data_IF_248221791805
#
_entry.id   IF_248221791805
#
_cell.length_a   1.000
_cell.length_b   1.000
_cell.length_c   1.000
_cell.angle_alpha   90.00
_cell.angle_beta   90.00
_cell.angle_gamma   90.00
#
_symmetry.space_group_name_H-M   'P 1'
#
loop_
_entity.id
_entity.type
_entity.pdbx_description
1 polymer ?
#
# COMPACT_ATOMS: atom_id res chain seq x y z
N UNK A 1 -1.39 18.17 1.74
CA UNK A 1 -1.35 17.11 0.79
C UNK A 1 -2.67 16.21 1.23
N UNK A 2 -3.04 15.41 2.22
CA UNK A 2 -3.93 14.52 2.40
C UNK A 2 -5.28 15.72 1.91
N UNK A 3 -5.88 16.93 2.83
CA UNK A 3 -6.90 17.46 2.58
C UNK A 3 -7.25 17.80 1.31
N UNK A 4 -6.23 18.18 0.41
CA UNK A 4 -5.56 19.08 -0.64
C UNK A 4 -6.35 18.20 -1.92
N UNK A 5 -5.51 16.57 -1.90
CA UNK A 5 -5.72 15.64 -2.71
C UNK A 5 -7.32 14.79 -2.78
N UNK A 6 -8.07 15.16 -1.25
CA UNK A 6 -9.19 14.57 -1.11
C UNK A 6 -10.20 15.70 -1.54
N UNK A 7 -9.71 17.42 -1.73
CA UNK A 7 -10.60 18.07 -2.01
C UNK A 7 -10.79 17.90 -3.71
N UNK A 8 -9.29 17.39 -4.63
CA UNK A 8 -9.34 17.09 -5.69
C UNK A 8 -10.08 16.22 -6.46
N UNK A 9 -9.61 14.70 -5.83
CA UNK A 9 -10.55 14.05 -6.38
C UNK A 9 -11.94 13.61 -5.95
N UNK A 10 -12.73 14.93 -5.08
CA UNK A 10 -14.34 14.55 -4.93
C UNK A 10 -14.68 15.21 -6.17
N UNK A 11 -13.83 15.80 -6.95
CA UNK A 11 -14.38 16.11 -8.15
C UNK A 11 -13.65 15.27 -9.99
N UNK A 12 -12.54 13.98 -9.40
CA UNK A 12 -12.23 13.64 -10.67
C UNK A 12 -11.59 12.44 -10.44
N UNK A 13 -12.86 11.19 -9.97
CA UNK A 13 -12.11 9.56 -10.46
C UNK A 13 -11.71 9.37 -11.67
N UNK A 14 -10.58 9.61 -11.99
CA UNK A 14 -9.69 9.18 -13.16
C UNK A 14 -8.46 8.82 -13.00
N UNK A 15 -7.61 7.68 -13.15
CA UNK A 15 -6.32 7.40 -13.32
C UNK A 15 -5.93 8.13 -14.53
N UNK A 16 -5.06 8.89 -14.20
CA UNK A 16 -4.08 9.57 -15.35
C UNK A 16 -3.58 8.44 -16.38
N UNK A 17 -4.01 7.57 -17.49
CA UNK A 17 -2.82 6.69 -17.97
C UNK A 17 -2.46 7.74 -19.07
N UNK A 18 -0.66 7.48 -19.34
CA UNK A 18 -0.15 8.05 -19.94
C UNK A 18 -0.65 7.42 -21.61
N UNK A 19 -0.98 8.15 -22.55
CA UNK A 19 -1.28 7.80 -23.46
C UNK A 19 0.57 7.78 -24.32
N UNK A 20 0.39 7.49 -25.51
CA UNK A 20 1.46 7.28 -26.78
C UNK A 20 2.10 8.73 -26.42
N UNK A 21 3.61 8.82 -25.05
CA UNK A 21 4.17 10.04 -25.37
C UNK A 21 4.21 10.75 -26.57
N UNK A 22 3.68 11.92 -27.56
CA UNK A 22 4.49 12.60 -28.49
C UNK A 22 5.72 13.35 -27.44
N UNK A 23 7.09 13.02 -27.92
CA UNK A 23 8.34 13.15 -27.35
C UNK A 23 8.56 14.73 -27.59
N UNK A 24 7.87 15.84 -27.14
CA UNK A 24 8.23 17.36 -27.04
C UNK A 24 9.41 17.11 -26.88
N UNK A 25 10.58 17.74 -27.34
CA UNK A 25 11.76 18.06 -27.14
C UNK A 25 11.87 19.22 -25.74
N UNK A 26 12.21 18.25 -24.84
CA UNK A 26 12.80 18.78 -23.59
C UNK A 26 12.82 20.21 -23.36
N UNK A 27 13.63 21.08 -24.51
CA UNK A 27 14.14 21.89 -24.33
C UNK A 27 13.14 22.86 -24.69
N UNK A 28 12.13 22.90 -25.24
CA UNK A 28 10.98 23.94 -25.89
C UNK A 28 9.46 23.84 -24.38
N UNK A 29 9.79 22.90 -23.77
CA UNK A 29 9.32 22.67 -22.16
C UNK A 29 10.20 23.55 -21.48
N UNK A 30 11.43 23.80 -21.42
CA UNK A 30 11.97 23.85 -20.11
C UNK A 30 11.62 25.78 -20.70
N UNK A 31 11.89 26.52 -21.79
CA UNK A 31 11.89 27.45 -22.89
C UNK A 31 10.20 28.00 -21.87
N UNK A 32 9.44 27.41 -22.03
CA UNK A 32 7.40 27.63 -21.55
C UNK A 32 7.85 27.88 -19.92
N UNK A 33 8.36 27.13 -19.29
CA UNK A 33 8.80 27.14 -17.69
C UNK A 33 9.17 28.58 -17.46
N UNK A 34 10.71 28.97 -18.20
CA UNK A 34 11.11 30.52 -17.98
C UNK A 34 10.77 31.52 -18.53
N UNK A 35 9.49 31.10 -19.43
CA UNK A 35 8.66 32.61 -19.84
C UNK A 35 7.72 33.00 -18.94
N UNK A 36 7.44 31.80 -18.20
CA UNK A 36 6.24 32.10 -16.71
C UNK A 36 6.75 32.55 -15.99
N UNK A 37 8.40 32.78 -16.22
CA UNK A 37 9.39 32.69 -14.57
C UNK A 37 9.21 32.06 -13.58
N UNK A 38 8.80 30.86 -13.89
CA UNK A 38 8.56 29.47 -13.52
C UNK A 38 10.21 28.89 -12.51
N UNK A 39 10.41 28.29 -11.27
CA UNK A 39 11.69 27.77 -11.38
C UNK A 39 11.09 26.14 -10.36
N UNK A 40 11.72 25.32 -10.65
CA UNK A 40 11.59 24.30 -9.76
C UNK A 40 12.73 23.23 -9.73
N UNK A 41 13.01 23.06 -8.27
CA UNK A 41 14.07 21.83 -7.76
C UNK A 41 13.18 20.50 -8.16
N UNK A 42 12.69 20.35 -8.51
CA UNK A 42 11.57 18.76 -8.99
C UNK A 42 11.30 19.28 -10.09
N UNK A 43 11.28 17.65 -11.25
CA UNK A 43 10.58 16.99 -12.09
C UNK A 43 9.20 17.92 -12.29
N UNK A 44 9.36 18.87 -13.31
CA UNK A 44 7.52 19.85 -13.61
C UNK A 44 7.11 18.96 -15.07
N UNK A 45 5.91 18.37 -14.59
CA UNK A 45 5.16 17.95 -15.86
C UNK A 45 3.56 18.96 -16.12
N UNK A 46 4.00 19.24 -17.41
CA UNK A 46 3.08 20.26 -18.25
C UNK A 46 2.25 19.07 -19.04
N UNK A 47 0.73 19.43 -18.70
CA UNK A 47 -0.13 18.25 -19.73
C UNK A 47 -1.25 19.44 -20.53
N UNK A 48 -1.37 19.10 -21.58
CA UNK A 48 -1.77 20.41 -22.29
C UNK A 48 -2.89 19.41 -22.74
N UNK A 49 -4.36 20.08 -22.57
CA UNK A 49 -5.55 19.37 -22.93
C UNK A 49 -6.01 19.92 -24.65
N UNK A 50 -5.38 20.89 -25.12
CA UNK A 50 -5.91 22.50 -25.81
C UNK A 50 -7.54 22.23 -25.33
N UNK A 51 -8.13 22.86 -24.66
CA UNK A 51 -9.16 23.51 -24.53
C UNK A 51 -10.18 21.79 -24.11
N UNK A 52 -9.95 21.13 -24.16
CA UNK A 52 -10.82 19.44 -23.83
C UNK A 52 -10.81 19.35 -22.18
N UNK A 53 -12.15 19.87 -22.07
CA UNK A 53 -12.39 19.24 -20.65
C UNK A 53 -12.53 17.45 -20.52
N UNK A 54 -12.13 16.92 -19.70
CA UNK A 54 -12.11 15.40 -19.94
C UNK A 54 -13.10 14.93 -19.35
N UNK A 55 -14.16 14.73 -20.60
CA UNK A 55 -15.07 13.85 -20.49
C UNK A 55 -15.27 12.42 -20.49
N UNK A 56 -13.63 11.42 -20.77
CA UNK A 56 -13.38 10.33 -21.14
C UNK A 56 -11.70 10.24 -20.45
N UNK A 57 -11.49 8.65 -20.49
CA UNK A 57 -10.62 8.27 -19.48
C UNK A 57 -9.44 7.74 -20.64
N UNK A 58 -9.38 8.58 -21.50
CA UNK A 58 -7.93 8.70 -22.44
C UNK A 58 -7.94 9.94 -23.65
N UNK A 59 -6.91 10.76 -22.59
CA UNK A 59 -6.67 12.01 -23.35
C UNK A 59 -5.12 11.87 -24.04
N UNK A 60 -5.03 12.19 -25.19
CA UNK A 60 -3.13 12.08 -25.44
C UNK A 60 -2.90 13.46 -24.88
N UNK A 61 -2.11 13.70 -23.81
CA UNK A 61 -1.38 14.45 -22.71
C UNK A 61 0.03 14.28 -23.34
N UNK A 62 0.59 15.58 -23.97
CA UNK A 62 1.99 15.89 -23.98
C UNK A 62 2.28 16.03 -22.90
N UNK A 63 3.26 15.11 -22.27
CA UNK A 63 3.84 15.03 -21.01
C UNK A 63 5.37 15.81 -20.79
N UNK A 64 5.64 16.85 -20.68
CA UNK A 64 6.97 17.47 -20.83
C UNK A 64 7.72 17.84 -19.15
N UNK A 65 8.94 17.45 -19.34
CA UNK A 65 9.92 16.86 -18.17
C UNK A 65 10.94 18.23 -18.11
N UNK A 66 10.45 19.05 -16.89
CA UNK A 66 11.98 20.22 -17.30
C UNK A 66 12.49 19.45 -15.80
N UNK A 67 14.12 19.74 -15.96
CA UNK A 67 14.87 19.04 -14.71
C UNK A 67 15.54 17.55 -15.23
N UNK A 68 16.42 17.00 -14.08
CA UNK A 68 16.76 15.81 -13.78
C UNK A 68 16.00 15.14 -13.28
N UNK A 69 15.66 14.43 -13.22
CA UNK A 69 15.63 13.09 -14.26
C UNK A 69 14.97 13.43 -15.78
N UNK A 70 15.12 13.44 -16.52
CA UNK A 70 14.64 13.54 -17.84
C UNK A 70 13.81 12.19 -18.34
N UNK A 71 12.51 12.79 -18.90
CA UNK A 71 11.88 11.67 -19.68
C UNK A 71 12.50 10.07 -19.64
N UNK A 72 11.61 9.27 -19.40
CA UNK A 72 12.41 7.74 -19.61
C UNK A 72 13.31 7.63 -18.27
N UNK A 73 14.04 8.41 -17.66
CA UNK A 73 14.67 7.72 -16.32
C UNK A 73 14.13 7.60 -15.19
N UNK A 74 12.92 7.60 -14.86
CA UNK A 74 12.06 7.47 -13.83
C UNK A 74 11.76 5.72 -13.74
N UNK A 75 12.88 5.29 -13.14
CA UNK A 75 12.71 4.08 -12.44
C UNK A 75 12.23 4.22 -10.69
N UNK A 76 10.70 3.65 -10.18
CA UNK A 76 10.26 3.47 -9.32
C UNK A 76 9.50 5.23 -9.07
N UNK A 77 9.38 5.24 -7.53
CA UNK A 77 8.30 6.62 -7.24
C UNK A 77 8.68 7.79 -7.16
N UNK A 78 8.39 8.13 -8.15
CA UNK A 78 9.26 9.80 -8.56
C UNK A 78 8.46 11.06 -8.21
N UNK A 79 8.60 12.58 -7.08
CA UNK A 79 7.64 13.14 -6.76
C UNK A 79 8.54 14.46 -8.21
N UNK A 80 6.47 15.16 -8.57
CA UNK A 80 6.92 16.17 -9.76
C UNK A 80 6.07 16.48 -9.47
N UNK A 81 5.97 18.46 -9.87
CA UNK A 81 5.11 19.21 -10.32
C UNK A 81 3.81 19.22 -11.39
N UNK A 82 2.92 20.14 -11.12
CA UNK A 82 1.92 19.39 -12.64
C UNK A 82 1.06 20.83 -13.13
N UNK A 83 1.47 21.23 -13.85
CA UNK A 83 0.73 21.96 -14.57
C UNK A 83 -0.44 21.16 -15.30
N UNK A 84 -1.48 21.60 -15.46
CA UNK A 84 -3.05 21.58 -16.63
C UNK A 84 -3.25 22.53 -17.35
N UNK A 85 -3.36 22.72 -18.70
CA UNK A 85 -3.79 23.65 -19.61
C UNK A 85 -5.29 23.17 -20.18
N UNK A 86 -6.19 23.49 -20.02
CA UNK A 86 -7.23 23.19 -20.08
C UNK A 86 -8.53 24.51 -20.29
N UNK A 87 -7.73 24.91 -21.33
CA UNK A 87 -8.30 26.02 -22.28
C UNK A 87 -6.86 26.29 -23.24
N UNK A 88 -6.77 26.69 -24.61
CA UNK A 88 -6.67 26.83 -25.51
C UNK A 88 -5.95 28.58 -25.11
N UNK A 89 -5.02 28.22 -23.84
CA UNK A 89 -3.97 29.56 -23.86
C UNK A 89 -2.75 29.11 -23.85
N UNK A 90 -1.68 29.87 -23.48
CA UNK A 90 -0.51 29.93 -23.39
C UNK A 90 -0.17 29.61 -21.71
N UNK A 91 0.70 28.82 -21.28
CA UNK A 91 1.02 28.46 -20.32
C UNK A 91 0.94 29.57 -19.05
N UNK A 92 0.52 29.48 -18.57
CA UNK A 92 0.42 30.78 -16.87
C UNK A 92 0.35 30.19 -15.97
N UNK A 93 1.20 31.13 -14.88
CA UNK A 93 1.41 30.94 -13.82
C UNK A 93 0.31 31.90 -12.96
N UNK A 94 -0.28 31.84 -11.47
CA UNK A 94 -0.44 30.84 -10.98
C UNK A 94 -1.41 29.60 -11.75
N UNK A 95 -2.70 30.17 -12.48
CA UNK A 95 -3.51 29.48 -13.40
C UNK A 95 -3.37 28.31 -13.61
N UNK A 96 -2.40 27.72 -14.46
CA UNK A 96 -2.38 26.21 -14.95
C UNK A 96 -1.82 25.10 -13.72
N UNK A 97 -1.26 26.15 -12.70
CA UNK A 97 -0.19 25.19 -11.80
C UNK A 97 -0.99 24.27 -10.86
N UNK A 98 -0.99 22.77 -10.67
CA UNK A 98 -2.15 22.15 -10.01
C UNK A 98 -1.33 21.44 -8.69
N UNK A 99 -0.35 21.95 -8.85
CA UNK A 99 0.46 21.52 -7.28
C UNK A 99 1.22 20.47 -7.49
N UNK A 100 1.78 19.66 -6.35
CA UNK A 100 2.68 18.65 -6.30
C UNK A 100 2.06 16.90 -6.43
N UNK A 101 2.58 16.21 -6.94
CA UNK A 101 1.86 14.64 -7.67
C UNK A 101 3.34 13.86 -7.14
N UNK A 102 2.83 12.90 -6.82
CA UNK A 102 3.16 11.43 -6.54
C UNK A 102 2.94 10.14 -7.80
N UNK A 103 4.09 10.26 -8.53
CA UNK A 103 3.94 9.21 -9.54
C UNK A 103 4.49 8.20 -8.98
N UNK A 104 3.27 6.96 -9.06
CA UNK A 104 3.78 5.49 -8.00
C UNK A 104 3.71 4.56 -9.81
N UNK A 105 4.96 4.08 -9.52
CA UNK A 105 5.09 3.28 -10.46
C UNK A 105 4.02 1.47 -10.59
N UNK A 106 3.22 1.41 -11.21
CA UNK A 106 1.68 0.28 -11.38
C UNK A 106 2.83 -0.85 -11.32
N UNK A 107 2.19 -1.41 -9.93
CA UNK A 107 2.61 -3.13 -9.81
C UNK A 107 1.84 -4.13 -11.80
N UNK A 108 2.89 -4.38 -11.73
CA UNK A 108 2.33 -5.19 -12.87
C UNK A 108 4.11 -6.48 -13.17
N UNK A 109 3.94 -7.10 -13.97
CA UNK A 109 4.94 -8.06 -14.35
C UNK A 109 6.28 -7.68 -14.84
N UNK A 110 7.43 -7.87 -14.10
CA UNK A 110 8.40 -7.28 -15.11
C UNK A 110 9.88 -6.74 -14.66
N UNK A 111 11.13 -7.07 -15.05
CA UNK A 111 11.90 -6.17 -14.36
C UNK A 111 11.73 -4.80 -13.26
N UNK A 112 11.07 -4.06 -14.09
CA UNK A 112 10.88 -2.93 -12.54
C UNK A 112 9.66 -2.78 -12.07
N UNK A 113 8.55 -4.03 -12.53
CA UNK A 113 7.77 -4.46 -11.36
C UNK A 113 7.95 -5.32 -10.27
N UNK A 114 7.10 -6.10 -10.49
CA UNK A 114 7.03 -7.49 -9.80
C UNK A 114 8.44 -8.58 -10.72
N UNK A 115 9.52 -8.39 -10.61
CA UNK A 115 10.10 -9.67 -11.15
C UNK A 115 10.00 -10.99 -11.20
N UNK A 116 8.78 -11.20 -11.92
CA UNK A 116 8.52 -12.88 -11.80
C UNK A 116 8.52 -13.51 -13.37
N UNK A 117 8.78 -14.37 -13.50
CA UNK A 117 8.59 -15.31 -14.77
C UNK A 117 7.39 -15.18 -15.50
N UNK A 118 7.55 -14.82 -17.20
CA UNK A 118 6.91 -14.83 -17.97
C UNK A 118 5.25 -16.15 -18.13
N UNK A 119 4.34 -15.64 -17.93
CA UNK A 119 3.27 -16.81 -18.28
C UNK A 119 2.36 -16.05 -19.16
N UNK A 120 1.65 -17.30 -20.20
CA UNK A 120 1.02 -16.92 -21.11
C UNK A 120 0.19 -17.89 -21.39
N UNK A 121 -1.23 -17.79 -21.97
CA UNK A 121 -2.13 -19.28 -21.80
C UNK A 121 -1.61 -20.35 -21.96
N UNK A 122 -0.57 -21.09 -22.52
CA UNK A 122 0.28 -22.17 -22.90
C UNK A 122 1.15 -22.96 -22.09
N UNK A 123 1.16 -21.60 -20.84
CA UNK A 123 2.24 -22.26 -20.35
C UNK A 123 1.80 -23.35 -19.23
N UNK A 124 1.75 -24.40 -18.66
CA UNK A 124 1.30 -25.56 -17.95
C UNK A 124 1.36 -24.60 -16.71
N UNK A 125 0.39 -25.13 -15.92
CA UNK A 125 -0.35 -24.28 -14.70
C UNK A 125 -0.04 -24.77 -13.77
N UNK A 126 0.89 -25.85 -13.46
CA UNK A 126 2.02 -25.67 -12.37
C UNK A 126 3.88 -24.80 -12.74
N UNK A 127 3.56 -24.39 -13.91
CA UNK A 127 4.76 -23.71 -14.50
C UNK A 127 4.14 -21.92 -14.60
N UNK A 128 3.31 -21.83 -14.02
CA UNK A 128 2.87 -20.64 -14.56
C UNK A 128 2.76 -19.65 -13.08
N UNK A 129 3.04 -17.92 -13.16
CA UNK A 129 3.54 -16.85 -12.15
C UNK A 129 2.09 -16.33 -12.06
N UNK A 130 1.83 -15.76 -11.11
CA UNK A 130 0.76 -15.03 -10.54
C UNK A 130 1.12 -14.01 -9.97
N UNK A 131 0.57 -12.78 -10.32
CA UNK A 131 0.22 -11.38 -9.32
C UNK A 131 -1.46 -11.41 -9.00
N UNK A 132 -1.33 -10.97 -7.73
CA UNK A 132 -2.59 -11.24 -7.05
C UNK A 132 -2.69 -10.02 -6.17
N UNK A 133 -3.88 -9.10 -6.00
CA UNK A 133 -4.43 -7.71 -5.50
C UNK A 133 -5.64 -8.35 -4.17
N UNK A 134 -5.60 -8.05 -3.33
CA UNK A 134 -6.44 -8.01 -2.32
C UNK A 134 -7.14 -6.68 -2.34
N UNK A 135 -8.53 -5.99 -2.50
CA UNK A 135 -9.28 -4.73 -2.63
C UNK A 135 -10.79 -5.02 -1.77
N UNK A 136 -10.85 -3.74 -1.96
CA UNK A 136 -12.69 -3.73 -1.46
C UNK A 136 -13.84 -4.09 -2.79
N UNK A 137 -14.65 -4.61 -2.24
CA UNK A 137 -15.32 -5.82 -3.24
C UNK A 137 -15.78 -4.64 -4.59
N UNK A 138 -16.01 -3.45 -4.41
CA UNK A 138 -16.44 -2.77 -5.44
C UNK A 138 -15.58 -3.00 -6.61
N UNK A 139 -13.88 -3.56 -6.28
CA UNK A 139 -13.13 -3.36 -7.43
C UNK A 139 -12.90 -4.93 -7.97
N UNK A 140 -13.95 -5.54 -7.90
CA UNK A 140 -13.21 -6.62 -8.53
C UNK A 140 -14.31 -6.78 -9.77
N UNK A 141 -14.99 -6.02 -10.13
CA UNK A 141 -15.85 -6.09 -11.40
C UNK A 141 -14.53 -6.68 -11.89
N UNK A 142 -15.55 -7.48 -13.73
CA UNK A 142 -14.35 -7.79 -14.77
C UNK A 142 -13.21 -8.46 -14.50
N UNK A 143 -12.53 -9.42 -13.32
CA UNK A 143 -11.50 -9.60 -13.07
C UNK A 143 -11.57 -10.92 -12.89
N UNK A 144 -10.74 -12.20 -13.18
CA UNK A 144 -10.95 -13.88 -12.68
C UNK A 144 -10.32 -13.34 -10.98
N UNK A 145 -10.59 -13.99 -10.13
CA UNK A 145 -10.40 -14.59 -8.27
C UNK A 145 -10.10 -15.79 -8.43
N UNK A 146 -9.80 -15.67 -7.06
CA UNK A 146 -9.18 -17.14 -5.90
C UNK A 146 -9.17 -16.57 -4.99
N UNK A 147 -10.11 -17.42 -3.91
CA UNK A 147 -10.62 -16.99 -3.17
C UNK A 147 -10.55 -18.18 -1.75
N UNK A 148 -9.67 -17.63 -0.73
CA UNK A 148 -9.34 -18.66 0.54
C UNK A 148 -10.22 -19.56 1.03
N UNK A 149 -10.44 -20.49 1.53
CA UNK A 149 -11.48 -21.25 2.79
C UNK A 149 -11.67 -20.70 4.15
N UNK A 150 -10.86 -19.37 4.66
CA UNK A 150 -10.99 -19.21 5.95
C UNK A 150 -11.00 -17.27 5.57
N UNK A 151 -10.56 -16.93 4.63
CA UNK A 151 -10.74 -15.11 4.43
C UNK A 151 -11.58 -15.20 4.12
N UNK A 152 -12.58 -15.83 3.17
CA UNK A 152 -13.64 -15.38 2.40
C UNK A 152 -13.79 -14.27 1.31
N UNK A 153 -12.79 -13.87 1.67
CA UNK A 153 -12.60 -12.54 0.57
C UNK A 153 -11.66 -12.86 -0.74
N UNK A 154 -11.95 -12.69 -2.11
CA UNK A 154 -11.58 -12.79 -2.69
C UNK A 154 -10.28 -12.16 -3.19
N UNK A 155 -8.59 -12.44 -3.75
CA UNK A 155 -7.97 -12.06 -4.70
C UNK A 155 -8.05 -11.79 -5.88
N UNK A 156 -7.86 -11.05 -6.42
CA UNK A 156 -8.05 -10.52 -7.68
C UNK A 156 -6.75 -10.68 -8.78
N UNK A 157 -6.87 -11.69 -9.88
CA UNK A 157 -5.70 -12.03 -10.50
C UNK A 157 -5.39 -10.75 -11.68
N UNK A 158 -4.53 -10.12 -11.25
CA UNK A 158 -3.79 -9.21 -11.83
C UNK A 158 -3.16 -9.54 -12.95
N UNK A 159 -2.24 -10.74 -12.99
CA UNK A 159 -1.34 -11.16 -13.75
C UNK A 159 -1.49 -12.73 -13.58
N UNK A 160 -1.75 -13.70 -14.83
CA UNK A 160 -1.75 -12.99 -16.19
C UNK A 160 -3.17 -12.22 -16.39
N UNK A 161 -2.90 -11.22 -17.22
CA UNK A 161 -4.77 -10.69 -17.40
C UNK A 161 -5.86 -11.43 -17.56
N UNK A 162 -5.58 -12.95 -18.28
CA UNK A 162 -6.34 -13.86 -18.75
C UNK A 162 -5.80 -15.32 -18.51
N UNK A 163 -6.04 -15.65 -17.28
CA UNK A 163 -5.25 -16.48 -17.13
C UNK A 163 -6.55 -17.69 -17.33
N UNK A 164 -5.94 -19.26 -17.67
CA UNK A 164 -6.74 -19.97 -17.77
C UNK A 164 -7.78 -21.17 -17.08
N UNK A 165 -8.76 -21.85 -17.35
CA UNK A 165 -9.15 -22.15 -15.69
C UNK A 165 -8.17 -23.24 -15.49
N UNK A 166 -7.03 -23.81 -16.08
CA UNK A 166 -6.47 -24.60 -15.46
C UNK A 166 -4.98 -23.90 -14.24
N UNK A 167 -5.20 -22.72 -14.98
CA UNK A 167 -4.20 -21.54 -14.39
C UNK A 167 -4.77 -21.10 -13.07
N UNK A 168 -6.07 -20.96 -13.26
CA UNK A 168 -6.65 -20.44 -11.84
C UNK A 168 -7.12 -21.39 -10.82
N UNK A 169 -7.67 -22.51 -11.55
CA UNK A 169 -7.23 -23.71 -10.65
C UNK A 169 -6.51 -24.03 -9.62
N UNK A 170 -5.04 -24.14 -10.37
CA UNK A 170 -3.88 -24.18 -9.87
C UNK A 170 -4.37 -23.18 -8.58
N UNK A 171 -3.94 -21.65 -9.03
CA UNK A 171 -3.74 -20.71 -7.90
C UNK A 171 -4.61 -21.10 -6.59
N UNK A 172 -5.91 -21.41 -7.31
CA UNK A 172 -6.85 -21.42 -6.11
C UNK A 172 -6.32 -22.75 -5.45
N UNK A 173 -5.99 -23.93 -5.72
CA UNK A 173 -5.00 -25.09 -4.77
C UNK A 173 -4.02 -24.53 -4.21
N UNK A 174 -2.99 -23.73 -4.83
CA UNK A 174 -2.10 -23.20 -3.91
C UNK A 174 -2.81 -22.02 -2.84
N UNK A 175 -3.50 -20.88 -2.91
CA UNK A 175 -4.06 -20.63 -1.68
C UNK A 175 -4.88 -21.56 -0.62
N UNK A 176 -5.94 -22.15 -1.52
CA UNK A 176 -6.17 -23.41 0.01
C UNK A 176 -5.78 -23.92 0.54
N UNK A 177 -4.45 -24.73 -0.34
CA UNK A 177 -3.68 -25.32 0.70
C UNK A 177 -2.43 -24.39 1.77
N UNK A 178 -2.43 -23.41 1.26
CA UNK A 178 -1.73 -21.92 2.50
C UNK A 178 -2.76 -22.14 3.63
N UNK A 179 -4.02 -21.70 3.63
CA UNK A 179 -4.85 -21.61 4.41
C UNK A 179 -4.72 -22.46 5.19
N UNK A 180 -5.35 -24.15 4.57
CA UNK A 180 -5.44 -25.03 5.42
C UNK A 180 -4.29 -25.58 6.14
N UNK A 181 -3.14 -25.02 5.51
CA UNK A 181 -1.88 -25.64 6.36
C UNK A 181 -1.93 -24.71 7.52
N UNK A 182 -2.25 -23.50 7.58
CA UNK A 182 -2.45 -22.24 8.46
C UNK A 182 -3.35 -22.42 9.70
N UNK A 183 -4.37 -22.70 9.25
CA UNK A 183 -5.38 -22.83 10.38
C UNK A 183 -5.63 -24.80 11.15
N UNK A 184 -4.51 -25.74 10.65
CA UNK A 184 -4.46 -26.84 10.97
C UNK A 184 -3.47 -26.78 12.36
N UNK A 185 -3.85 -27.72 12.70
CA UNK A 185 -3.41 -27.78 14.70
C UNK A 185 -2.08 -27.91 14.54
N UNK A 186 -0.93 -28.64 13.49
CA UNK A 186 -0.03 -28.59 13.41
C UNK A 186 0.83 -27.45 12.30
N UNK A 187 -0.06 -26.64 12.18
CA UNK A 187 0.25 -25.16 11.71
C UNK A 187 2.28 -24.65 12.03
N UNK A 188 2.71 -24.58 13.08
CA UNK A 188 3.95 -24.72 13.11
C UNK A 188 5.02 -25.47 13.13
N UNK A 189 4.59 -26.48 12.27
CA UNK A 189 5.43 -27.20 11.69
C UNK A 189 6.19 -27.12 10.59
N UNK A 190 7.76 -27.21 10.53
CA UNK A 190 8.99 -26.20 10.08
C UNK A 190 8.74 -27.34 8.14
N UNK A 191 8.09 -28.19 8.36
CA UNK A 191 7.85 -28.95 6.64
C UNK A 191 6.51 -28.92 6.34
N UNK A 192 5.73 -29.27 7.18
CA UNK A 192 3.93 -29.67 6.69
C UNK A 192 3.50 -28.66 6.83
N UNK A 193 3.18 -27.53 8.05
CA UNK A 193 3.07 -26.48 7.84
C UNK A 193 2.89 -25.22 6.76
N UNK A 194 2.65 -24.08 7.23
CA UNK A 194 2.22 -23.09 6.28
C UNK A 194 3.18 -22.25 5.28
N UNK A 195 4.62 -22.89 5.68
CA UNK A 195 5.89 -22.78 5.33
C UNK A 195 6.01 -23.76 4.11
N UNK A 196 5.65 -24.56 3.80
CA UNK A 196 4.96 -25.46 2.51
C UNK A 196 4.89 -24.43 1.49
N UNK A 197 4.08 -23.75 1.45
CA UNK A 197 2.29 -22.55 0.63
C UNK A 197 3.69 -21.46 0.60
N UNK A 198 3.89 -20.70 1.62
CA UNK A 198 4.25 -19.46 1.46
C UNK A 198 5.68 -19.11 1.85
N UNK A 199 6.36 -17.81 1.51
CA UNK A 199 7.63 -17.47 1.71
C UNK A 199 7.69 -16.96 3.12
N UNK A 200 8.45 -17.49 4.04
CA UNK A 200 8.45 -16.88 5.52
C UNK A 200 9.06 -15.34 5.49
N UNK A 201 10.28 -15.38 4.37
CA UNK A 201 11.09 -13.89 4.43
C UNK A 201 9.91 -12.87 3.63
N UNK A 202 9.20 -13.56 2.72
CA UNK A 202 8.03 -12.22 2.04
C UNK A 202 7.49 -11.55 3.03
N UNK A 203 7.13 -12.93 3.52
CA UNK A 203 6.00 -12.66 4.22
C UNK A 203 6.33 -11.37 5.98
N UNK A 204 7.47 -11.79 6.30
CA UNK A 204 8.03 -11.24 7.27
C UNK A 204 8.62 -10.03 6.94
N UNK A 205 8.69 -9.56 5.91
CA UNK A 205 9.19 -8.23 5.27
C UNK A 205 8.23 -7.18 4.82
N UNK A 206 6.94 -7.71 4.65
CA UNK A 206 5.49 -6.75 4.25
C UNK A 206 4.89 -7.27 5.52
N UNK A 207 4.99 -8.17 6.03
CA UNK A 207 4.35 -7.81 7.57
C UNK A 207 4.90 -6.46 8.74
N UNK A 208 6.58 -6.72 8.52
CA UNK A 208 6.87 -5.47 9.28
C UNK A 208 6.94 -3.42 8.89
N UNK A 209 7.20 -4.10 7.02
CA UNK A 209 6.82 -2.66 6.70
C UNK A 209 5.63 -2.11 7.09
N UNK A 210 4.30 -2.86 7.12
CA UNK A 210 2.84 -2.45 7.06
C UNK A 210 2.91 -2.05 8.49
N UNK A 211 3.68 -2.60 9.78
CA UNK A 211 3.46 -2.31 10.99
C UNK A 211 4.48 -0.94 11.03
N UNK A 212 5.17 -1.36 10.34
CA UNK A 212 5.93 0.51 10.36
C UNK A 212 5.29 1.52 10.13
N UNK A 213 4.64 1.38 9.08
CA UNK A 213 4.12 2.44 8.47
C UNK A 213 2.61 3.12 9.39
N UNK A 214 1.99 1.46 9.41
CA UNK A 214 0.75 1.59 10.31
C UNK A 214 -0.43 2.26 9.59
N UNK A 215 -0.56 1.88 8.07
CA UNK A 215 -1.57 2.10 7.53
C UNK A 215 -3.02 1.80 7.66
N UNK A 216 -3.36 1.93 8.80
CA UNK A 216 -4.94 1.81 9.07
C UNK A 216 -6.20 1.62 8.27
N UNK A 217 -6.07 2.08 7.27
CA UNK A 217 -7.42 2.06 6.36
C UNK A 217 -7.13 0.93 5.06
N UNK A 218 -6.12 0.81 5.13
CA UNK A 218 -5.82 -0.24 3.70
C UNK A 218 -4.80 -1.60 4.45
N UNK A 219 -4.14 -1.51 5.50
CA UNK A 219 -2.83 -2.24 6.17
C UNK A 219 -4.26 -3.43 5.94
N UNK A 220 -3.75 -5.00 5.61
CA UNK A 220 -4.84 -5.99 6.07
C UNK A 220 -5.74 -5.95 5.96
N UNK A 221 -6.87 -5.03 4.81
CA UNK A 221 -7.83 -4.90 4.54
C UNK A 221 -8.22 -5.03 2.68
N UNK A 222 -6.94 -4.18 2.49
CA UNK A 222 -7.50 -4.00 0.70
C UNK A 222 -5.64 -3.30 0.37
N UNK A 223 -5.40 -3.03 -1.02
CA UNK A 223 -4.34 -2.65 -1.65
C UNK A 223 -2.93 -3.59 -1.11
N UNK A 224 -3.71 -5.11 -1.13
CA UNK A 224 -2.30 -5.73 -0.44
C UNK A 224 -1.75 -6.49 -1.79
N UNK A 225 -0.93 -6.96 -2.14
CA UNK A 225 -0.23 -7.82 -3.17
C UNK A 225 0.31 -8.89 -2.65
N UNK A 226 0.17 -9.80 -3.50
CA UNK A 226 0.72 -11.43 -3.77
C UNK A 226 1.40 -11.53 -4.66
N UNK A 227 1.84 -12.23 -4.86
CA UNK A 227 2.67 -12.93 -6.17
C UNK A 227 3.39 -14.49 -5.69
N UNK A 228 3.25 -15.28 -7.05
CA UNK A 228 3.90 -16.51 -7.06
C UNK A 228 4.26 -16.93 -8.22
N UNK A 229 5.47 -16.96 -8.02
CA UNK A 229 6.35 -17.12 -9.70
C UNK A 229 6.59 -18.58 -9.87
N UNK A 230 6.78 -19.31 -10.86
CA UNK A 230 7.15 -20.44 -11.36
C UNK A 230 8.15 -21.47 -10.30
N UNK A 231 7.50 -22.77 -9.69
CA UNK A 231 8.32 -23.27 -8.66
C UNK A 231 8.08 -22.52 -7.32
N UNK A 232 7.87 -21.46 -7.28
CA UNK A 232 7.86 -20.97 -5.88
C UNK A 232 7.07 -20.68 -5.15
N UNK A 233 7.18 -20.42 -3.96
CA UNK A 233 6.15 -19.73 -2.89
C UNK A 233 5.18 -19.05 -2.87
N UNK A 234 3.96 -18.70 -1.95
CA UNK A 234 3.22 -17.71 -2.30
C UNK A 234 4.09 -16.61 -1.40
N UNK A 235 3.93 -15.32 -1.87
CA UNK A 235 4.91 -14.30 -1.19
C UNK A 235 4.07 -13.05 -1.50
N UNK A 236 3.90 -12.45 -0.57
CA UNK A 236 3.48 -10.93 -0.11
C UNK A 236 4.63 -9.89 -0.71
N UNK A 237 3.75 -8.99 -1.33
CA UNK A 237 4.04 -7.80 -1.87
C UNK A 237 4.33 -7.36 -3.06
N UNK A 238 4.46 -6.68 -3.87
CA UNK A 238 4.66 -5.63 -2.95
C UNK A 238 3.88 -4.41 -2.63
N UNK A 239 4.56 -3.76 -1.34
CA UNK A 239 3.50 -2.72 -0.54
C UNK A 239 2.70 -1.76 -1.00
N UNK A 240 1.47 -1.04 -0.80
CA UNK A 240 0.95 -0.34 -1.61
C UNK A 240 0.25 0.84 -0.83
N UNK A 241 -0.55 1.69 -1.49
CA UNK A 241 -1.52 2.78 -1.05
C UNK A 241 -1.24 3.16 0.12
N UNK A 242 0.13 3.31 0.81
CA UNK A 242 0.69 3.76 2.14
C UNK A 242 0.23 5.54 2.62
N UNK A 243 -0.83 6.20 1.72
CA UNK A 243 -1.02 7.11 1.71
C UNK A 243 -1.51 7.83 3.21
N UNK A 244 -2.10 6.93 4.26
CA UNK A 244 -3.16 7.21 5.78
C UNK A 244 -1.61 6.16 6.62
N UNK A 245 -0.77 6.51 5.98
CA UNK A 245 0.51 5.83 7.35
C UNK A 245 0.75 6.66 8.44
N UNK A 246 2.00 6.69 9.39
CA UNK A 246 2.60 7.45 9.57
C UNK A 246 1.68 8.04 10.95
N UNK A 247 0.71 7.93 11.45
CA UNK A 247 -0.21 8.71 12.30
C UNK A 247 -1.10 9.35 11.82
N UNK A 248 -0.99 9.77 10.28
CA UNK A 248 -2.13 10.55 9.75
C UNK A 248 -3.12 9.95 9.33
N UNK A 249 -3.53 8.59 9.28
CA UNK A 249 -4.67 8.30 9.03
C UNK A 249 -5.98 9.16 9.70
N UNK A 250 -6.75 9.65 9.20
CA UNK A 250 -8.36 10.05 8.65
C UNK A 250 -8.82 10.41 10.13
N UNK A 251 -9.04 11.69 10.64
CA UNK A 251 -10.02 12.52 11.46
C UNK A 251 -11.28 11.43 12.32
N UNK A 252 -10.99 10.21 12.23
CA UNK A 252 -11.66 9.36 13.43
C UNK A 252 -10.73 9.06 14.54
N UNK A 253 -11.20 9.72 15.70
CA UNK A 253 -10.63 9.29 16.77
C UNK A 253 -11.25 7.37 16.99
N UNK A 254 -10.88 6.86 17.45
CA UNK A 254 -11.09 5.49 17.58
C UNK A 254 -11.53 6.12 18.93
N UNK A 255 -12.69 6.37 18.96
CA UNK A 255 -13.24 7.09 20.43
C UNK A 255 -14.39 5.83 21.39
N UNK A 256 -12.74 5.91 22.46
CA UNK A 256 -13.02 4.80 23.59
C UNK A 256 -11.67 4.58 23.97
N UNK A 257 -10.53 5.22 23.72
CA UNK A 257 -9.48 4.82 24.51
C UNK A 257 -9.01 5.06 25.48
N UNK A 258 -8.79 4.64 26.46
CA UNK A 258 -8.22 4.62 27.77
C UNK A 258 -6.91 5.02 28.19
N UNK A 259 -6.21 6.46 28.61
CA UNK A 259 -4.78 6.48 27.79
C UNK A 259 -4.31 7.22 26.65
N UNK A 260 -4.97 7.69 26.19
CA UNK A 260 -4.69 8.18 24.50
C UNK A 260 -3.59 7.51 23.54
N UNK A 261 -4.15 5.88 23.27
CA UNK A 261 -3.54 5.49 22.54
C UNK A 261 -2.18 4.36 22.79
N UNK A 262 -1.77 4.88 24.19
CA UNK A 262 -1.00 3.99 24.74
C UNK A 262 -1.01 2.40 24.74
N UNK A 263 -0.41 1.67 24.56
CA UNK A 263 -0.18 0.25 24.40
C UNK A 263 1.20 -0.05 24.60
N UNK A 264 1.73 -0.97 26.37
CA UNK A 264 2.71 -1.09 26.08
C UNK A 264 3.43 -1.95 25.54
N UNK A 265 4.57 -2.43 25.18
CA UNK A 265 5.57 -3.57 24.49
C UNK A 265 4.36 -4.66 24.51
N UNK A 266 4.03 -5.41 23.33
CA UNK A 266 3.64 -6.56 23.47
C UNK A 266 1.96 -6.29 23.99
N UNK A 267 1.53 -5.61 24.47
CA UNK A 267 0.26 -5.54 24.97
C UNK A 267 -0.83 -4.60 23.92
N UNK A 268 -1.87 -5.03 22.93
CA UNK A 268 -2.96 -5.17 22.36
C UNK A 268 -2.41 -3.81 21.41
N UNK A 269 -3.47 -3.95 20.32
CA UNK A 269 -3.17 -3.59 19.24
C UNK A 269 -3.29 -1.37 18.94
N UNK A 270 -3.48 -0.96 20.38
CA UNK A 270 -3.58 0.28 20.28
C UNK A 270 -3.98 1.28 19.60
N UNK A 271 -3.63 2.58 19.10
CA UNK A 271 -4.63 3.22 18.28
C UNK A 271 -4.49 3.17 17.07
N UNK A 272 -4.56 3.56 15.64
CA UNK A 272 -4.24 3.76 14.36
C UNK A 272 -3.50 4.63 14.49
N UNK A 273 -3.77 6.01 14.81
CA UNK A 273 -2.81 7.16 14.85
C UNK A 273 -1.54 7.07 15.73
N UNK A 274 -1.64 5.94 17.11
CA UNK A 274 -0.51 5.98 17.76
C UNK A 274 0.58 5.45 17.69
N UNK A 275 1.92 5.95 17.73
CA UNK A 275 3.16 5.07 17.39
C UNK A 275 3.21 3.51 18.32
N UNK A 276 2.62 3.18 18.68
CA UNK A 276 2.50 2.18 19.96
C UNK A 276 1.23 1.02 19.73
N UNK A 277 1.37 -0.16 19.82
CA UNK A 277 0.60 -1.05 20.11
C UNK A 277 0.41 -2.04 17.99
N UNK A 278 0.20 -3.18 17.92
CA UNK A 278 0.04 -3.79 16.68
C UNK A 278 -1.10 -3.95 15.84
N UNK A 279 -0.88 -3.69 14.35
CA UNK A 279 -1.90 -3.02 13.63
C UNK A 279 -3.37 -4.50 13.37
N UNK A 280 -2.28 -5.09 12.97
CA UNK A 280 -3.12 -6.41 13.01
C UNK A 280 -4.13 -7.01 14.14
N UNK A 281 -4.07 -6.89 15.09
CA UNK A 281 -4.80 -6.96 16.14
C UNK A 281 -5.57 -6.00 16.88
N UNK A 282 -5.39 -4.90 16.11
CA UNK A 282 -6.55 -3.63 16.43
C UNK A 282 -8.10 -4.16 16.61
N UNK A 283 -8.11 -5.18 15.86
CA UNK A 283 -9.53 -5.56 15.87
C UNK A 283 -10.19 -6.86 16.74
N UNK A 284 -9.03 -7.02 17.13
CA UNK A 284 -9.76 -8.32 18.36
C UNK A 284 -10.28 -8.25 19.13
N UNK A 285 -10.29 -6.90 19.67
CA UNK A 285 -11.05 -6.63 20.65
C UNK A 285 -12.36 -5.62 19.65
N UNK A 286 -13.61 -6.14 19.88
CA UNK A 286 -14.71 -5.88 19.22
C UNK A 286 -15.25 -4.28 19.23
N UNK A 287 -14.80 -4.05 20.43
CA UNK A 287 -15.38 -2.44 20.56
C UNK A 287 -14.34 -1.38 20.72
N UNK A 288 -12.89 -1.98 19.74
CA UNK A 288 -12.01 -1.55 19.34
C UNK A 288 -12.49 -1.00 17.96
N UNK A 289 -12.97 -2.08 17.79
CA UNK A 289 -13.16 -2.49 15.84
C UNK A 289 -14.71 -1.53 15.88
N UNK A 290 -14.51 0.28 15.91
CA UNK A 290 -15.67 0.62 15.36
C UNK A 290 -15.71 0.95 14.02
N UNK A 291 -16.22 -0.21 13.23
CA UNK A 291 -16.60 0.28 11.76
C UNK A 291 -17.23 1.26 11.72
N UNK A 292 -16.82 2.52 11.02
CA UNK A 292 -17.71 3.60 10.39
C UNK A 292 -17.68 3.27 8.67
N UNK A 293 -18.62 3.29 8.72
CA UNK A 293 -18.82 2.68 6.79
C UNK A 293 -19.18 1.60 6.23
N UNK A 294 -19.59 0.64 7.48
CA UNK A 294 -19.76 -0.63 7.07
C UNK A 294 -18.32 -1.55 6.50
N UNK A 295 -17.82 -1.33 6.80
CA UNK A 295 -16.10 -1.75 6.59
C UNK A 295 -15.51 -2.57 7.59
N UNK A 296 -15.83 -4.05 6.98
CA UNK A 296 -15.23 -4.88 8.37
C UNK A 296 -13.64 -4.89 9.20
N UNK A 297 -13.33 -4.90 9.47
CA UNK A 297 -11.67 -5.01 9.83
C UNK A 297 -11.11 -5.99 10.57
N UNK A 298 -12.62 -7.03 10.70
CA UNK A 298 -12.48 -8.02 11.08
C UNK A 298 -12.27 -9.08 10.04
N UNK A 299 -12.08 -8.46 8.89
CA UNK A 299 -12.14 -9.07 7.06
C UNK A 299 -10.70 -8.82 6.53
N UNK A 300 -10.28 -10.62 6.32
CA UNK A 300 -9.22 -10.35 4.92
C UNK A 300 -7.70 -10.93 6.01
N UNK A 301 -6.34 -10.23 5.45
CA UNK A 301 -5.37 -10.83 5.80
C UNK A 301 -5.02 -10.53 7.40
N UNK A 302 -5.47 -9.89 8.11
CA UNK A 302 -5.08 -9.49 9.48
C UNK A 302 -5.06 -11.13 10.16
N UNK A 303 -6.20 -12.11 9.53
CA UNK A 303 -6.54 -13.34 10.49
C UNK A 303 -4.82 -14.11 10.00
N UNK A 304 -4.43 -13.91 9.27
CA UNK A 304 -3.17 -14.78 8.68
C UNK A 304 -2.11 -14.73 9.58
N UNK A 305 -1.70 -13.12 10.01
CA UNK A 305 -0.90 -12.42 10.80
C UNK A 305 -1.41 -12.98 12.43
N UNK A 306 -2.20 -12.94 12.12
CA UNK A 306 -3.41 -13.24 13.87
C UNK A 306 -2.67 -14.81 14.39
N UNK A 307 -2.49 -15.93 13.34
CA UNK A 307 -3.03 -17.01 13.65
C UNK A 307 -1.02 -17.19 13.51
N UNK A 308 -0.64 -16.22 13.07
CA UNK A 308 0.79 -16.71 12.52
C UNK A 308 1.70 -16.13 13.98
N UNK A 309 0.99 -15.26 14.09
CA UNK A 309 1.48 -14.60 15.73
C UNK A 309 1.88 -15.66 16.79
N UNK A 310 0.82 -16.59 16.66
CA UNK A 310 1.05 -17.58 17.52
C UNK A 310 2.04 -18.59 17.30
N UNK A 311 2.68 -18.67 16.53
CA UNK A 311 3.97 -19.80 16.33
C UNK A 311 5.09 -18.74 16.73
N UNK A 312 5.61 -19.90 17.92
CA UNK A 312 6.87 -19.13 18.62
C UNK A 312 7.86 -18.87 17.75
N UNK A 313 8.18 -19.68 16.52
CA UNK A 313 9.35 -20.04 15.81
C UNK A 313 9.08 -18.70 14.72
N UNK A 314 7.65 -17.89 14.33
CA UNK A 314 7.26 -17.01 13.65
C UNK A 314 7.59 -15.65 14.51
N UNK A 315 7.47 -16.05 15.31
CA UNK A 315 7.83 -14.09 16.35
C UNK A 315 9.15 -14.20 16.53
N UNK A 316 10.12 -15.45 16.85
CA UNK A 316 11.52 -15.76 16.90
C UNK A 316 11.74 -14.88 15.68
N UNK A 317 11.53 -15.42 14.39
CA UNK A 317 12.12 -14.68 12.67
C UNK A 317 11.86 -13.90 12.36
N UNK A 318 10.32 -13.28 13.08
CA UNK A 318 10.16 -11.50 12.52
C UNK A 318 11.20 -10.96 13.19
N UNK A 319 11.07 -11.33 14.58
CA UNK A 319 12.20 -10.37 15.84
C UNK A 319 13.68 -10.34 15.04
N UNK A 320 14.54 -11.09 14.92
CA UNK A 320 15.35 -11.55 14.08
C UNK A 320 15.66 -10.66 12.94
N UNK A 321 14.63 -10.88 11.78
CA UNK A 321 14.47 -9.81 10.50
C UNK A 321 14.32 -8.26 10.75
N UNK A 322 13.57 -8.36 12.09
CA UNK A 322 13.69 -6.67 12.78
C UNK A 322 15.36 -5.93 12.88
N UNK A 323 15.90 -7.11 14.15
CA UNK A 323 17.28 -6.79 14.23
C UNK A 323 17.77 -6.76 12.92
N UNK A 324 18.09 -7.14 12.27
CA UNK A 324 18.98 -6.75 10.75
C UNK A 324 18.77 -5.92 10.12
N UNK A 325 17.09 -5.33 9.90
CA UNK A 325 16.98 -4.15 9.31
C UNK A 325 17.28 -2.75 9.77
N UNK A 326 17.36 -2.67 11.67
CA UNK A 326 17.41 -1.63 12.36
C UNK A 326 18.85 -1.97 12.71
N UNK A 327 19.61 -2.53 12.26
CA UNK A 327 20.90 -2.61 12.25
C UNK A 327 22.13 -2.54 10.71
N UNK A 328 20.71 -1.30 9.97
CA UNK A 328 21.41 -1.89 8.55
C UNK A 328 20.56 -0.37 7.78
N UNK A 329 19.46 -0.42 7.15
CA UNK A 329 19.27 0.71 6.15
C UNK A 329 18.36 1.43 7.30
N UNK A 330 17.28 0.46 8.47
CA UNK A 330 16.42 1.11 9.18
C UNK A 330 16.92 1.90 9.97
N UNK A 331 18.16 1.98 10.44
CA UNK A 331 18.85 2.61 11.64
C UNK A 331 17.92 4.04 11.50
N UNK A 332 18.07 4.32 13.09
CA UNK A 332 17.35 5.99 13.28
C UNK A 332 17.86 6.75 12.17
N UNK A 333 19.15 7.36 11.91
CA UNK A 333 19.89 8.56 11.71
C UNK A 333 20.00 7.77 10.44
N UNK A 334 19.75 6.62 9.63
CA UNK A 334 19.28 6.29 8.00
C UNK A 334 17.96 6.95 7.27
N UNK A 335 17.09 6.53 8.42
CA UNK A 335 15.51 6.57 8.51
C UNK A 335 14.99 8.66 8.45
N UNK A 336 15.78 8.45 9.66
CA UNK A 336 15.61 10.05 9.86
C UNK A 336 16.56 11.29 9.27
N UNK A 337 17.31 10.76 8.06
CA UNK A 337 18.35 11.79 7.40
C UNK A 337 17.33 11.57 6.29
N UNK A 338 17.06 9.95 5.79
CA UNK A 338 16.05 10.17 4.12
C UNK A 338 14.84 10.93 4.59
N UNK A 339 14.13 10.92 5.73
CA UNK A 339 13.08 12.06 5.83
C UNK A 339 13.38 13.29 5.91
N UNK A 340 14.29 13.73 6.48
CA UNK A 340 15.34 15.48 6.29
C UNK A 340 15.48 15.79 4.83
N UNK A 341 15.89 14.71 4.24
CA UNK A 341 16.51 14.91 2.73
C UNK A 341 15.10 15.21 1.78
N UNK A 342 14.06 14.20 2.22
CA UNK A 342 12.89 14.43 1.31
C UNK A 342 12.06 15.66 2.03
N UNK A 343 12.21 16.06 2.65
CA UNK A 343 11.30 16.98 3.61
C UNK A 343 12.01 18.37 2.85
N UNK A 344 13.50 18.38 2.83
CA UNK A 344 14.36 19.79 2.14
C UNK A 344 13.99 19.79 0.63
N UNK A 345 13.66 18.76 0.35
CA UNK A 345 13.63 18.33 -1.30
C UNK A 345 11.99 19.11 -1.60
N UNK A 346 10.74 18.60 -0.64
CA UNK A 346 9.57 18.90 -1.07
C UNK A 346 9.07 20.36 -0.59
N UNK A 347 10.72 21.05 0.31
CA UNK A 347 10.00 22.21 0.59
C UNK A 347 9.28 23.36 0.40
N UNK A 348 10.05 23.91 -0.78
CA UNK A 348 9.70 24.79 -1.48
C UNK A 348 8.09 24.36 -2.21
N UNK A 349 7.77 23.16 -2.95
CA UNK A 349 6.72 22.65 -3.75
C UNK A 349 5.68 22.66 -2.68
N UNK A 350 6.13 22.44 -0.67
CA UNK A 350 5.23 22.55 0.04
C UNK A 350 4.19 23.96 0.22
N UNK A 351 5.23 24.91 0.32
CA UNK A 351 5.25 26.25 0.67
C UNK A 351 4.05 26.51 -0.31
N UNK A 352 4.72 26.22 -2.10
CA UNK A 352 3.69 26.75 -2.80
C UNK A 352 1.69 26.31 -2.44
N UNK A 353 1.81 25.04 -2.31
CA UNK A 353 0.64 23.90 -2.07
C UNK A 353 -0.10 25.11 -1.30
N UNK A 354 0.36 25.51 0.17
CA UNK A 354 -0.34 26.15 0.90
C UNK A 354 -0.60 27.76 0.54
N UNK A 355 0.15 28.20 -0.18
CA UNK A 355 -0.59 29.14 -0.98
C UNK A 355 -1.73 29.29 -1.84
N UNK A 356 -1.84 27.81 -2.49
CA UNK A 356 -2.68 27.62 -3.87
C UNK A 356 -3.85 27.05 -3.35
N UNK A 357 -4.12 26.61 -2.07
CA UNK A 357 -5.38 26.03 -1.24
C UNK A 357 -5.05 26.35 -0.06
N UNK A 358 -5.27 27.55 0.21
CA UNK A 358 -5.32 28.54 1.82
C UNK A 358 -6.26 28.04 2.56
N UNK A 359 -7.32 28.13 1.67
CA UNK A 359 -8.89 27.05 2.82
C UNK A 359 -8.45 26.09 3.30
N UNK A 360 -8.41 24.91 1.94
CA UNK A 360 -8.85 23.50 2.62
C UNK A 360 -7.24 23.04 3.10
N UNK A 361 -6.00 24.05 3.51
CA UNK A 361 -5.16 23.64 4.05
C UNK A 361 -4.95 24.65 5.01
N UNK A 362 -6.01 25.93 5.86
CA UNK A 362 -6.24 26.41 6.53
C UNK A 362 -5.15 25.76 8.24
N UNK A 363 -4.27 26.35 8.68
CA UNK A 363 -3.71 25.78 9.77
C UNK A 363 -2.28 24.84 9.89
N UNK A 364 -2.47 24.30 8.18
CA UNK A 364 -1.25 23.48 8.13
C UNK A 364 -0.24 24.23 8.15
N UNK A 365 0.84 23.66 8.79
CA UNK A 365 2.23 24.17 8.98
C UNK A 365 3.12 23.11 8.26
N UNK A 366 3.75 23.47 7.17
CA UNK A 366 4.97 22.45 6.46
C UNK A 366 5.90 21.80 7.62
N UNK A 367 6.84 23.05 7.95
CA UNK A 367 7.29 22.63 8.86
C UNK A 367 6.89 21.65 10.07
N UNK A 368 5.86 22.14 10.80
CA UNK A 368 5.12 21.28 11.76
C UNK A 368 4.52 19.96 11.43
N UNK A 369 4.17 19.44 10.58
CA UNK A 369 3.63 18.56 9.74
C UNK A 369 4.92 17.86 9.51
N UNK A 370 6.03 17.90 9.23
CA UNK A 370 7.35 17.36 9.05
C UNK A 370 7.70 17.03 10.37
N UNK A 371 8.02 17.79 11.46
CA UNK A 371 8.45 17.21 12.38
C UNK A 371 7.35 16.31 13.34
N UNK A 372 6.23 16.40 13.48
CA UNK A 372 5.23 15.54 14.10
C UNK A 372 5.50 13.73 13.37
N UNK A 373 5.94 13.97 11.67
CA UNK A 373 5.72 12.95 11.04
C UNK A 373 6.94 11.80 11.86
N UNK A 374 8.41 13.29 11.63
CA UNK A 374 9.58 12.37 12.29
C UNK A 374 9.48 12.15 14.00
N UNK A 375 9.05 12.74 14.65
CA UNK A 375 8.62 12.47 16.00
C UNK A 375 8.01 11.32 15.96
N UNK A 376 6.50 11.06 15.42
CA UNK A 376 6.07 9.91 15.38
C UNK A 376 6.39 8.85 15.01
N UNK A 377 7.24 8.72 13.63
CA UNK A 377 8.44 7.50 13.34
C UNK A 377 9.37 6.83 14.27
N UNK A 378 10.20 8.08 15.25
CA UNK A 378 10.89 7.87 15.91
C UNK A 378 10.52 6.88 16.36
N UNK A 379 8.80 7.56 17.42
CA UNK A 379 8.46 6.75 18.78
C UNK A 379 7.59 5.37 18.46
N UNK A 380 7.61 5.04 17.06
CA UNK A 380 7.22 3.91 16.32
C UNK A 380 8.39 3.26 16.37
N UNK A 381 9.33 3.79 15.71
CA UNK A 381 10.70 2.46 15.17
C UNK A 381 11.14 2.14 16.92
N UNK A 382 11.17 2.90 18.24
CA UNK A 382 11.73 2.34 18.97
C UNK A 382 10.39 1.19 19.91
N UNK A 383 9.39 2.02 19.98
CA UNK A 383 7.99 0.87 19.96
C UNK A 383 8.28 -0.60 19.60
N UNK A 384 8.47 -0.51 18.21
CA UNK A 384 8.94 -1.93 17.56
C UNK A 384 10.39 -2.36 18.06
N UNK A 385 11.28 -1.64 18.11
CA UNK A 385 12.02 -2.63 18.88
C UNK A 385 12.06 -3.05 20.32
N UNK A 386 11.54 -2.73 20.88
CA UNK A 386 10.87 -3.64 22.43
C UNK A 386 9.82 -4.43 21.95
N UNK A 387 8.54 -4.31 21.18
CA UNK A 387 8.06 -4.97 21.02
C UNK A 387 8.18 -6.62 20.28
N UNK A 388 9.51 -6.36 19.09
CA UNK A 388 9.96 -7.81 18.37
C UNK A 388 10.47 -8.00 19.28
N UNK A 389 11.34 -7.47 19.99
CA UNK A 389 12.66 -8.45 21.25
C UNK A 389 11.67 -9.27 21.88
N UNK A 390 10.44 -8.50 22.85
CA UNK A 390 9.91 -9.23 23.52
C UNK A 390 9.03 -10.24 22.80
N UNK A 391 8.19 -10.10 21.34
CA UNK A 391 8.11 -11.26 20.89
C UNK A 391 9.31 -12.44 20.37
N UNK A 392 9.87 -12.38 20.27
CA UNK A 392 11.22 -13.01 20.05
C UNK A 392 11.44 -13.88 21.03
N UNK A 393 11.73 -13.36 22.62
CA UNK A 393 12.16 -13.33 23.48
C UNK A 393 10.89 -14.61 24.53
N UNK A 394 9.98 -13.85 24.65
CA UNK A 394 9.12 -13.93 25.35
C UNK A 394 7.61 -15.55 25.15
N UNK A 395 7.45 -16.34 25.92
CA UNK A 395 6.13 -17.19 25.90
C UNK A 395 4.99 -16.40 24.69
N UNK A 396 4.20 -17.09 24.38
CA UNK A 396 2.51 -16.35 23.33
C UNK A 396 2.03 -15.85 24.61
N UNK A 397 2.21 -14.26 24.32
CA UNK A 397 1.14 -13.60 25.23
C UNK A 397 -0.19 -14.47 25.01
N UNK A 398 -0.92 -14.65 26.72
CA UNK A 398 -2.17 -15.87 26.90
C UNK A 398 -3.34 -15.26 25.60
N UNK A 399 -3.94 -16.78 25.15
CA UNK A 399 -4.81 -16.84 24.06
C UNK A 399 -5.38 -15.48 23.73
N UNK A 400 -4.86 -15.78 22.26
CA UNK A 400 -6.28 -15.50 21.39
C UNK A 400 -7.55 -15.90 21.79
N UNK A 401 -8.98 -15.41 21.60
CA UNK A 401 -10.27 -16.56 22.22
C UNK A 401 -9.76 -17.25 20.75
N UNK A 402 -9.80 -18.88 21.04
CA UNK A 402 -9.92 -19.73 20.60
C UNK A 402 -11.17 -20.24 19.50
N UNK A 403 -12.09 -19.60 19.62
CA UNK A 403 -12.97 -19.19 18.40
C UNK A 403 -13.10 -18.28 17.68
N UNK A 404 -12.29 -18.37 16.24
CA UNK A 404 -13.10 -17.74 15.39
C UNK A 404 -11.85 -18.23 14.17
N UNK A 405 -12.09 -18.79 13.02
CA UNK A 405 -13.67 -18.79 12.53
C UNK A 405 -14.67 -20.22 13.55
N UNK A 406 -15.78 -20.11 13.57
CA UNK A 406 -16.89 -21.43 13.79
C UNK A 406 -16.21 -22.12 12.66
N UNK A 407 -16.51 -23.65 13.12
CA UNK A 407 -16.65 -24.77 12.19
C UNK A 407 -17.45 -24.07 11.10
N UNK A 408 -16.27 -24.14 9.04
CA UNK A 408 -17.16 -23.80 8.32
C UNK A 408 -18.50 -25.21 7.81
N UNK A 409 -19.24 -24.75 8.03
CA UNK A 409 -20.36 -25.44 7.09
C UNK A 409 -20.66 -25.10 5.72
N UNK A 410 -20.23 -25.78 4.71
CA UNK A 410 -20.48 -25.18 3.04
C UNK A 410 -21.43 -24.62 3.30
N UNK A 411 -21.60 -23.09 2.99
CA UNK A 411 -22.65 -22.43 2.01
C UNK A 411 -22.97 -23.36 0.74
N UNK A 412 -24.13 -24.07 0.75
CA UNK A 412 -24.61 -24.38 -0.43
C UNK A 412 -24.51 -23.55 -1.62
N UNK A 413 -23.60 -23.69 -2.51
CA UNK A 413 -23.75 -23.37 -4.07
C UNK A 413 -25.52 -23.44 -4.71
N UNK A 414 -26.25 -22.39 -4.04
CA UNK A 414 -27.25 -21.89 -5.13
C UNK A 414 -27.13 -21.48 -6.28
N UNK A 415 -26.69 -22.13 -7.38
CA UNK A 415 -27.11 -22.31 -8.78
C UNK A 415 -28.50 -21.40 -9.31
N UNK A 416 -27.88 -19.96 -9.14
CA UNK A 416 -29.29 -19.02 -9.86
C UNK A 416 -29.26 -19.69 -11.19
N UNK A 417 -30.63 -20.94 -11.75
CA UNK A 417 -30.73 -20.87 -13.11
C UNK A 417 -31.49 -19.52 -13.34
N UNK A 418 -31.41 -18.76 -14.67
CA UNK A 418 -32.22 -17.72 -15.08
C UNK A 418 -33.89 -18.26 -15.14
N UNK A 419 -34.59 -16.78 -15.04
CA UNK A 419 -35.93 -17.09 -15.49
C UNK A 419 -35.91 -15.49 -16.49
#
# INVERSE_FOLDING_TARGET
MQEATRHLLKHHDSALAPGPAGETNGAECCAQLQAINFQSNLPVVIINTGGVKPSRSKIGADVCTCGSPKHGDYAGNVTFKVFVMDDDTELQYPQHYKGLYLGLQKISQGKKGVDITKTNASTPADQSSFILEFEHAQNYDNKSTVTGPVTFKPWNILYPKKPTSDQTAYLQQALSGFETALYASDFTDPTNGWRKYANETAFADWFIAEELIKNAKHSYHSAAFMYKDDGKRLALGPIWDLVQGFGTCCGYPITGYLQNGLSGPGLSGGSAISPNGWLFDICLEPARCKVLEGYDPGDGIAYWFTRLWQDPNWRTFVGKRWTQLRGGAWQDSVILAALDAKQAQLAEAGQRILQEWPEALAGVNYDGVSSQISEWLTARLHWLDGAFALAASGPAFAPFPSAFPPSATPASVSQSTAG
#
